data_IF_494931528309
#
_entry.id   IF_494931528309
#
_cell.length_a   1.000
_cell.length_b   1.000
_cell.length_c   1.000
_cell.angle_alpha   90.00
_cell.angle_beta   90.00
_cell.angle_gamma   90.00
#
_symmetry.space_group_name_H-M   'P 1'
#
loop_
_entity.id
_entity.type
_entity.pdbx_description
1 polymer ?
#
# COMPACT_ATOMS: atom_id res chain seq x y z
N UNK A 1 -6.11 -20.52 6.81
CA UNK A 1 -4.79 -20.30 7.07
C UNK A 1 -4.66 -20.31 8.56
N UNK A 2 -3.18 -20.76 9.13
CA UNK A 2 -2.77 -20.93 10.17
C UNK A 2 -2.39 -19.86 11.02
N UNK A 3 -2.25 -18.90 10.25
CA UNK A 3 -2.44 -17.23 10.35
C UNK A 3 -4.08 -16.55 11.19
N UNK A 4 -4.87 -17.05 10.43
CA UNK A 4 -6.49 -16.38 10.20
C UNK A 4 -6.84 -15.80 11.98
N UNK A 5 -6.97 -17.31 12.78
CA UNK A 5 -6.82 -17.04 14.18
C UNK A 5 -6.53 -15.63 14.78
N UNK A 6 -5.26 -15.60 14.64
CA UNK A 6 -4.35 -14.49 15.33
C UNK A 6 -4.38 -13.40 14.25
N UNK A 7 -5.42 -12.78 12.75
CA UNK A 7 -5.46 -11.81 12.37
C UNK A 7 -6.94 -11.28 12.92
N UNK A 8 -7.64 -11.89 12.90
CA UNK A 8 -9.11 -11.84 13.45
C UNK A 8 -8.61 -10.80 14.86
N UNK A 9 -7.94 -11.96 15.70
CA UNK A 9 -7.90 -11.16 17.24
C UNK A 9 -7.45 -9.96 17.24
N UNK A 10 -6.04 -9.63 16.01
CA UNK A 10 -6.37 -8.35 15.72
C UNK A 10 -6.74 -7.63 15.38
N UNK A 11 -7.62 -7.74 15.06
CA UNK A 11 -8.93 -6.51 14.24
C UNK A 11 -9.26 -6.57 15.00
N UNK A 12 -10.28 -7.30 15.84
CA UNK A 12 -10.77 -7.11 17.00
C UNK A 12 -10.37 -6.26 18.15
N UNK A 13 -9.52 -6.23 18.74
CA UNK A 13 -8.18 -5.49 19.27
C UNK A 13 -8.21 -4.19 19.22
N UNK A 14 -8.66 -4.01 17.86
CA UNK A 14 -7.97 -2.27 17.21
C UNK A 14 -9.36 -2.39 16.30
N UNK A 15 -10.54 -2.71 16.49
CA UNK A 15 -11.92 -2.47 16.41
C UNK A 15 -11.96 -1.79 15.13
N UNK A 16 -11.04 -2.86 14.00
CA UNK A 16 -11.54 -2.84 12.46
C UNK A 16 -12.23 -3.90 11.79
N UNK A 17 -13.41 -3.30 11.83
CA UNK A 17 -14.28 -4.22 10.72
C UNK A 17 -13.77 -5.21 9.99
N UNK A 18 -13.45 -6.40 9.64
CA UNK A 18 -13.34 -6.98 8.67
C UNK A 18 -14.75 -7.38 7.29
N UNK A 19 -14.91 -6.68 5.79
CA UNK A 19 -15.38 -6.61 5.18
C UNK A 19 -14.21 -7.86 3.76
N UNK A 20 -15.78 -8.54 3.54
CA UNK A 20 -15.56 -9.86 2.68
C UNK A 20 -16.42 -9.50 1.54
N UNK A 21 -15.93 -9.06 -0.02
CA UNK A 21 -15.90 -9.27 -1.22
C UNK A 21 -17.15 -10.27 -1.37
N UNK A 22 -18.08 -10.59 -2.03
CA UNK A 22 -19.29 -10.85 -2.68
C UNK A 22 -18.29 -12.33 -3.41
N UNK A 23 -18.72 -13.24 -3.09
CA UNK A 23 -18.86 -14.48 -3.83
C UNK A 23 -18.54 -14.46 -5.15
N UNK A 24 -17.69 -14.96 -6.21
CA UNK A 24 -17.48 -14.53 -7.48
C UNK A 24 -17.21 -13.07 -7.86
N UNK A 25 -16.99 -12.41 -7.28
CA UNK A 25 -16.65 -11.08 -7.80
C UNK A 25 -15.38 -10.32 -7.56
N UNK A 26 -14.29 -11.07 -8.33
CA UNK A 26 -13.25 -10.69 -8.89
C UNK A 26 -12.52 -9.53 -8.88
N UNK A 27 -13.47 -8.64 -10.11
CA UNK A 27 -13.35 -6.94 -10.22
C UNK A 27 -13.41 -6.24 -9.02
N UNK A 28 -14.04 -6.66 -8.23
CA UNK A 28 -14.11 -5.94 -6.85
C UNK A 28 -12.26 -5.72 -6.11
N UNK A 29 -11.47 -6.74 -6.97
CA UNK A 29 -10.30 -6.17 -5.86
C UNK A 29 -9.04 -6.09 -7.24
N UNK A 30 -10.18 -5.42 -8.52
CA UNK A 30 -8.76 -4.94 -9.21
C UNK A 30 -7.88 -3.49 -9.48
N UNK A 31 -8.69 -2.93 -8.59
CA UNK A 31 -7.24 -1.80 -7.70
C UNK A 31 -6.29 -2.19 -7.19
N UNK A 32 -6.59 -3.28 -6.23
CA UNK A 32 -5.40 -3.71 -5.15
C UNK A 32 -4.44 -4.92 -6.45
N UNK A 33 -5.48 -5.78 -7.02
CA UNK A 33 -4.52 -6.27 -8.33
C UNK A 33 -3.65 -5.49 -8.94
N UNK A 34 -4.28 -4.61 -9.69
CA UNK A 34 -3.60 -3.75 -10.43
C UNK A 34 -2.18 -2.86 -10.04
N UNK A 35 -2.06 -2.54 -8.47
CA UNK A 35 -1.21 -1.84 -7.62
C UNK A 35 -0.31 -3.30 -7.44
N UNK A 36 -0.70 -4.54 -7.22
CA UNK A 36 0.23 -5.35 -6.57
C UNK A 36 1.09 -5.92 -8.36
N UNK A 37 0.43 -5.56 -9.57
CA UNK A 37 1.05 -5.82 -10.50
C UNK A 37 2.36 -4.67 -10.78
N UNK A 38 1.70 -3.43 -11.21
CA UNK A 38 2.71 -2.55 -10.96
C UNK A 38 4.01 -2.46 -10.32
N UNK A 39 3.98 -2.89 -8.69
CA UNK A 39 5.12 -3.30 -7.68
C UNK A 39 5.86 -4.56 -8.41
N UNK A 40 5.05 -5.60 -8.96
CA UNK A 40 6.12 -6.47 -8.99
C UNK A 40 6.50 -6.25 -10.72
N UNK A 41 6.21 -5.68 -11.47
CA UNK A 41 6.86 -5.19 -13.18
C UNK A 41 8.00 -3.99 -12.66
N UNK A 42 7.57 -3.39 -12.28
CA UNK A 42 8.62 -2.03 -12.13
C UNK A 42 9.44 -2.22 -10.53
N UNK A 43 8.86 -3.01 -9.75
CA UNK A 43 10.37 -3.43 -8.62
C UNK A 43 10.76 -4.70 -7.97
N UNK A 44 9.88 -5.52 -8.22
CA UNK A 44 10.01 -6.73 -7.68
C UNK A 44 10.85 -7.59 -8.97
N UNK A 45 10.33 -7.81 -9.78
CA UNK A 45 11.36 -8.57 -10.83
C UNK A 45 12.57 -8.21 -11.68
N UNK A 46 13.22 -6.79 -11.02
CA UNK A 46 14.54 -5.92 -10.73
C UNK A 46 15.20 -6.16 -10.22
N UNK A 47 14.61 -6.65 -8.66
CA UNK A 47 15.56 -6.59 -7.38
C UNK A 47 15.68 -7.83 -6.65
N UNK A 48 15.34 -9.25 -7.93
CA UNK A 48 14.90 -10.51 -7.59
C UNK A 48 16.63 -10.99 -6.88
N UNK A 49 17.71 -10.52 -6.86
CA UNK A 49 18.90 -10.90 -6.55
C UNK A 49 19.01 -10.53 -4.80
N UNK A 50 18.55 -9.44 -4.81
CA UNK A 50 18.72 -8.80 -3.76
C UNK A 50 17.49 -9.12 -3.03
N UNK A 51 16.31 -9.83 -2.87
CA UNK A 51 15.32 -10.48 -2.86
C UNK A 51 15.74 -11.84 -2.22
N UNK A 52 16.80 -12.50 -2.70
CA UNK A 52 17.25 -13.72 -2.73
C UNK A 52 18.67 -13.93 -1.49
N UNK A 53 19.59 -12.43 -1.78
CA UNK A 53 20.48 -12.24 -1.15
C UNK A 53 20.83 -11.12 0.03
N UNK A 54 20.06 -10.17 -0.28
CA UNK A 54 19.67 -8.91 0.53
C UNK A 54 18.38 -8.43 0.85
N UNK A 55 18.14 -9.37 1.56
CA UNK A 55 17.08 -9.02 2.46
C UNK A 55 16.58 -7.43 3.24
N UNK A 56 17.62 -7.71 3.62
CA UNK A 56 17.21 -5.96 4.19
C UNK A 56 17.40 -4.75 3.20
N UNK A 57 18.24 -4.95 2.30
CA UNK A 57 18.67 -3.93 1.50
C UNK A 57 17.32 -3.81 0.46
N UNK A 58 16.71 -4.55 0.06
CA UNK A 58 15.86 -5.30 -0.83
C UNK A 58 14.22 -4.58 0.29
N UNK A 59 14.07 -4.64 1.10
CA UNK A 59 13.35 -4.06 2.27
C UNK A 59 13.36 -2.54 2.22
N UNK A 60 14.63 -1.66 2.39
CA UNK A 60 15.00 -0.90 2.53
C UNK A 60 14.55 0.01 0.67
N UNK A 61 14.47 -0.69 -0.21
CA UNK A 61 14.56 -0.10 -1.09
C UNK A 61 13.40 -0.28 -1.51
N UNK A 62 12.49 -1.30 -1.54
CA UNK A 62 10.94 -1.06 -1.25
C UNK A 62 10.28 -0.06 -0.78
N UNK A 63 10.85 0.26 0.12
CA UNK A 63 9.86 1.14 1.12
C UNK A 63 10.25 2.43 0.26
N UNK A 64 11.89 2.50 -0.16
CA UNK A 64 12.11 4.36 -1.14
C UNK A 64 11.09 4.11 -2.19
N UNK A 65 10.78 2.75 -2.76
CA UNK A 65 9.66 2.87 -4.16
C UNK A 65 8.36 2.95 -3.10
N UNK A 66 8.13 2.54 -2.39
CA UNK A 66 6.61 2.80 -1.86
C UNK A 66 6.60 4.00 -1.68
N UNK A 67 7.51 4.90 -0.95
CA UNK A 67 7.43 6.42 -0.88
C UNK A 67 7.00 6.75 -2.09
N UNK A 68 8.18 7.00 -2.96
CA UNK A 68 8.05 7.70 -4.19
C UNK A 68 6.74 7.43 -5.34
N UNK A 69 5.84 6.11 -5.16
CA UNK A 69 5.10 5.32 -5.82
C UNK A 69 3.93 6.63 -5.26
N UNK A 70 3.41 6.65 -3.60
CA UNK A 70 2.42 7.21 -3.31
C UNK A 70 2.60 9.20 -3.15
N UNK A 71 4.31 9.22 -3.15
CA UNK A 71 4.22 10.81 -3.13
C UNK A 71 4.56 11.72 -4.38
N UNK A 72 5.52 10.99 -4.85
CA UNK A 72 5.65 11.68 -6.74
C UNK A 72 5.31 11.23 -8.21
N UNK A 73 4.61 9.77 -7.51
CA UNK A 73 4.64 9.20 -8.93
C UNK A 73 3.42 10.09 -9.88
N UNK A 74 2.83 10.73 -10.96
CA UNK A 74 1.85 11.17 -11.88
C UNK A 74 1.05 10.08 -12.22
N UNK A 75 -0.87 9.93 -12.05
CA UNK A 75 -1.34 9.06 -11.96
C UNK A 75 -2.00 9.64 -12.80
N UNK A 76 -2.49 8.85 -14.48
CA UNK A 76 -3.24 9.68 -15.17
C UNK A 76 -4.70 9.85 -14.71
N UNK A 77 -5.25 8.81 -14.11
CA UNK A 77 -6.53 8.82 -13.67
C UNK A 77 -6.83 9.68 -12.53
N UNK A 78 -5.69 10.32 -12.28
CA UNK A 78 -5.92 11.13 -10.80
C UNK A 78 -5.43 12.33 -11.32
N UNK A 79 -5.09 12.91 -12.76
CA UNK A 79 -4.95 14.45 -13.41
C UNK A 79 -3.25 14.53 -13.26
N UNK A 80 -2.66 13.75 -12.97
CA UNK A 80 -1.34 13.33 -13.45
C UNK A 80 -1.04 14.13 -11.37
N UNK A 81 -1.53 13.77 -10.75
CA UNK A 81 -1.21 13.86 -9.33
C UNK A 81 -1.02 12.70 -8.62
N UNK A 82 -0.17 12.70 -7.70
CA UNK A 82 0.33 11.71 -7.54
C UNK A 82 -0.93 11.11 -5.81
N UNK A 83 -0.85 9.94 -5.64
CA UNK A 83 -2.12 8.86 -4.45
C UNK A 83 -1.90 10.16 -3.41
N UNK A 84 -0.97 10.72 -3.09
CA UNK A 84 -0.90 11.40 -1.17
C UNK A 84 -1.52 12.51 -1.86
N UNK A 85 -0.74 13.93 -3.33
CA UNK A 85 -1.16 15.08 -3.77
C UNK A 85 -3.10 14.93 -3.99
N UNK A 86 -3.47 13.79 -4.26
CA UNK A 86 -4.92 14.08 -4.27
C UNK A 86 -5.79 13.61 -3.29
N UNK A 87 -5.01 12.78 -2.54
CA UNK A 87 -5.87 12.11 -1.32
C UNK A 87 -5.80 13.34 -0.06
N UNK A 88 -5.21 14.65 -0.32
CA UNK A 88 -4.81 15.72 0.69
C UNK A 88 -6.15 16.84 0.07
N UNK A 89 -6.34 16.36 -0.90
CA UNK A 89 -6.99 17.77 -2.05
C UNK A 89 -8.89 17.24 -1.51
N UNK A 90 -8.74 16.01 -1.57
CA UNK A 90 -10.27 14.73 -1.39
C UNK A 90 -10.62 15.42 -0.26
N UNK A 91 -9.59 15.00 1.26
CA UNK A 91 -9.92 15.09 2.21
C UNK A 91 -9.76 17.10 3.22
N UNK A 92 -9.75 17.84 2.05
CA UNK A 92 -9.63 18.99 2.33
C UNK A 92 -8.49 19.26 3.03
N UNK A 93 -7.66 18.38 3.60
CA UNK A 93 -5.95 18.72 4.62
C UNK A 93 -5.30 19.77 4.18
N UNK A 94 -4.50 20.25 4.69
CA UNK A 94 -3.31 21.35 4.77
C UNK A 94 -2.35 20.52 4.33
N UNK A 95 -1.18 20.73 3.54
CA UNK A 95 -0.13 19.77 3.57
C UNK A 95 0.89 20.10 4.77
N UNK A 96 0.36 20.79 5.79
CA UNK A 96 0.79 21.02 7.08
C UNK A 96 0.04 20.15 8.00
N UNK A 97 -1.36 20.10 7.89
CA UNK A 97 -1.74 18.99 8.99
C UNK A 97 -2.14 17.45 8.53
N UNK A 98 -1.48 17.31 7.61
CA UNK A 98 -1.16 15.88 6.95
C UNK A 98 -0.27 15.00 7.82
N UNK A 99 -0.54 14.36 9.19
CA UNK A 99 0.40 14.12 10.36
C UNK A 99 0.30 12.59 9.63
N UNK A 100 1.05 12.82 8.24
CA UNK A 100 1.24 11.01 8.31
C UNK A 100 0.66 10.33 8.39
N UNK A 101 -1.02 9.99 7.83
CA UNK A 101 -1.56 8.58 8.52
C UNK A 101 -0.72 7.83 8.07
N UNK A 102 0.07 7.67 7.97
CA UNK A 102 1.15 6.59 7.26
C UNK A 102 2.13 6.22 8.33
N UNK A 103 2.16 4.73 9.00
CA UNK A 103 2.75 4.11 10.07
C UNK A 103 2.30 4.43 11.64
N UNK A 104 1.05 4.72 11.78
CA UNK A 104 0.66 4.02 13.37
C UNK A 104 1.24 2.82 13.78
N UNK A 105 2.25 2.60 13.29
CA UNK A 105 2.88 1.37 13.78
C UNK A 105 3.84 1.77 15.33
N UNK A 106 3.42 2.12 16.39
CA UNK A 106 3.68 2.14 17.60
C UNK A 106 4.56 1.00 17.84
N UNK A 107 5.91 1.87 17.93
CA UNK A 107 6.77 1.23 18.38
C UNK A 107 7.19 0.50 20.00
#
# INVERSE_FOLDING_TARGET
>A
SEFYKHFIRACDERNIEQLWNYPKRPKNNGMVERFNRSIQEEFIDWNLDNLAYDLEDFNNSLMDWCIWYNTKRPHYGLGLKSPMQYLLEVLQLSQQESRMLWTDTTT
#
